data_IF_919849235176
#
_entry.id   IF_919849235176
#
_cell.length_a   1.000
_cell.length_b   1.000
_cell.length_c   1.000
_cell.angle_alpha   90.00
_cell.angle_beta   90.00
_cell.angle_gamma   90.00
#
_symmetry.space_group_name_H-M   'P 1'
#
loop_
_entity.id
_entity.type
_entity.pdbx_description
1 polymer ?
#
# COMPACT_ATOMS: atom_id res chain seq x y z
N UNK A 1 -69.98 22.12 -41.95
CA UNK A 1 -69.35 21.51 -41.17
C UNK A 1 -67.76 20.70 -41.26
N UNK A 2 -67.43 21.06 -40.45
CA UNK A 2 -65.78 20.68 -39.93
C UNK A 2 -65.20 21.85 -39.56
N UNK A 3 -65.30 21.69 -37.95
CA UNK A 3 -64.74 23.05 -36.98
C UNK A 3 -63.03 22.15 -36.65
N UNK A 4 -61.83 22.35 -36.89
CA UNK A 4 -60.71 22.27 -36.50
C UNK A 4 -60.54 23.37 -35.66
N UNK A 5 -60.34 23.01 -34.40
CA UNK A 5 -59.78 23.50 -33.29
C UNK A 5 -57.95 23.59 -33.00
N UNK A 6 -57.75 25.07 -33.24
CA UNK A 6 -56.05 24.92 -32.97
C UNK A 6 -55.68 24.80 -31.66
N UNK A 7 -55.67 24.30 -30.76
CA UNK A 7 -54.58 24.62 -29.63
C UNK A 7 -53.58 24.91 -29.87
N UNK A 8 -53.20 26.64 -29.89
CA UNK A 8 -52.32 27.13 -29.03
C UNK A 8 -51.95 27.02 -28.19
N UNK A 9 -50.55 26.26 -27.48
CA UNK A 9 -50.43 26.20 -26.42
C UNK A 9 -48.82 27.15 -26.03
N UNK A 10 -49.06 27.78 -24.90
CA UNK A 10 -48.70 28.67 -24.41
C UNK A 10 -47.63 28.01 -23.81
N UNK A 11 -45.71 27.42 -24.34
CA UNK A 11 -44.96 27.83 -23.45
C UNK A 11 -44.47 28.90 -22.42
N UNK A 12 -45.17 28.31 -20.88
CA UNK A 12 -44.35 29.48 -20.17
C UNK A 12 -42.96 29.06 -20.08
N UNK A 13 -41.88 30.05 -20.53
CA UNK A 13 -40.63 29.61 -20.33
C UNK A 13 -40.54 30.45 -18.84
N UNK A 14 -40.91 29.81 -17.73
CA UNK A 14 -39.93 29.69 -17.22
C UNK A 14 -38.73 30.34 -16.89
N UNK A 15 -38.22 31.46 -17.22
CA UNK A 15 -36.36 31.91 -17.15
C UNK A 15 -36.65 32.00 -15.48
N UNK A 16 -35.73 31.07 -14.64
CA UNK A 16 -35.56 31.10 -13.50
C UNK A 16 -33.91 31.73 -13.34
N UNK A 17 -34.44 32.72 -13.53
CA UNK A 17 -33.03 34.17 -12.79
C UNK A 17 -32.47 33.43 -11.33
N UNK A 18 -31.60 32.81 -11.60
CA UNK A 18 -30.70 32.21 -10.38
C UNK A 18 -30.03 33.16 -10.33
N UNK A 19 -30.62 34.66 -9.52
CA UNK A 19 -29.90 35.75 -9.01
C UNK A 19 -28.87 35.25 -8.26
N UNK A 20 -27.50 35.19 -8.08
CA UNK A 20 -26.66 34.84 -7.24
C UNK A 20 -27.02 35.55 -6.16
N UNK A 21 -27.01 34.96 -4.88
CA UNK A 21 -27.62 35.41 -3.38
C UNK A 21 -26.16 36.51 -3.34
N UNK A 22 -26.28 37.79 -3.53
CA UNK A 22 -25.35 38.56 -3.07
C UNK A 22 -25.16 39.27 -1.42
N UNK A 23 -24.64 37.73 -0.78
CA UNK A 23 -24.99 37.76 0.91
C UNK A 23 -24.30 36.60 1.28
N UNK A 24 -24.45 35.94 0.32
CA UNK A 24 -23.36 34.32 0.76
C UNK A 24 -21.56 34.63 1.02
N UNK A 25 -21.19 35.29 2.16
CA UNK A 25 -19.90 35.23 2.84
C UNK A 25 -18.93 34.24 1.91
N UNK A 26 -17.88 34.44 1.01
CA UNK A 26 -17.18 33.42 0.26
C UNK A 26 -16.58 32.09 1.54
N UNK A 27 -17.43 31.17 1.39
CA UNK A 27 -17.36 29.95 1.75
C UNK A 27 -15.08 29.87 1.92
N UNK A 28 -14.82 30.11 2.67
CA UNK A 28 -13.15 29.55 2.71
C UNK A 28 -13.26 27.99 2.64
N UNK A 29 -12.82 27.74 1.39
CA UNK A 29 -12.58 26.31 1.48
C UNK A 29 -11.07 26.09 1.62
N UNK A 30 -11.05 25.47 3.03
CA UNK A 30 -9.73 25.42 3.78
C UNK A 30 -9.57 23.55 3.41
N UNK A 31 -8.39 23.90 1.93
CA UNK A 31 -7.93 22.53 2.17
C UNK A 31 -7.11 22.15 3.24
N UNK A 32 -7.90 21.25 4.11
CA UNK A 32 -7.13 19.80 4.86
C UNK A 32 -6.21 19.08 4.68
N UNK A 33 -5.02 19.93 4.32
CA UNK A 33 -3.64 19.10 4.29
C UNK A 33 -3.71 17.90 5.24
N UNK A 34 -4.13 16.62 5.74
CA UNK A 34 -3.92 15.77 6.66
C UNK A 34 -2.72 15.50 6.74
N UNK A 35 -1.99 15.89 7.76
CA UNK A 35 -0.61 15.57 7.90
C UNK A 35 -0.44 13.79 7.43
N UNK A 36 0.23 13.48 7.14
CA UNK A 36 0.08 11.47 6.97
C UNK A 36 0.20 10.98 7.94
N UNK A 37 -0.92 10.29 8.33
CA UNK A 37 -0.88 9.78 9.51
C UNK A 37 -0.29 8.68 9.91
N UNK A 38 1.54 8.92 10.17
CA UNK A 38 2.14 7.59 10.24
C UNK A 38 3.86 8.16 10.37
N UNK A 39 4.62 6.94 10.54
CA UNK A 39 5.96 7.18 10.13
C UNK A 39 6.22 8.01 8.84
N UNK A 40 7.26 8.65 8.56
CA UNK A 40 7.67 9.04 7.31
C UNK A 40 8.63 8.73 7.03
N UNK A 41 8.80 7.07 6.75
CA UNK A 41 9.80 6.35 6.22
C UNK A 41 9.88 5.83 4.45
N UNK A 42 11.15 4.94 4.52
CA UNK A 42 10.87 4.13 3.30
C UNK A 42 9.91 2.77 4.12
N UNK A 43 8.86 2.47 3.22
CA UNK A 43 7.92 1.46 3.59
C UNK A 43 8.75 0.36 3.98
N UNK A 44 8.83 -0.64 4.49
CA UNK A 44 9.19 -1.79 4.55
C UNK A 44 8.43 -2.79 4.89
N UNK A 45 8.35 -3.96 4.51
CA UNK A 45 7.49 -5.03 4.94
C UNK A 45 8.26 -6.17 5.33
N UNK A 46 7.98 -7.19 5.96
CA UNK A 46 8.38 -8.47 7.01
C UNK A 46 6.85 -9.23 6.69
N UNK A 47 7.29 -11.02 6.57
CA UNK A 47 5.95 -12.04 6.74
C UNK A 47 5.50 -11.78 8.08
N UNK A 48 4.61 -12.22 8.34
CA UNK A 48 4.31 -12.66 9.96
C UNK A 48 3.68 -13.55 9.90
N UNK A 49 4.24 -14.52 10.99
CA UNK A 49 3.65 -15.63 11.65
C UNK A 49 2.64 -15.00 12.89
N UNK A 50 1.37 -15.34 12.54
CA UNK A 50 0.27 -15.21 13.32
C UNK A 50 0.74 -15.89 15.00
N UNK A 51 0.62 -17.27 15.31
CA UNK A 51 0.96 -18.05 16.34
C UNK A 51 1.87 -17.05 17.19
N UNK A 52 3.10 -16.50 17.01
CA UNK A 52 4.22 -16.64 17.98
C UNK A 52 4.59 -14.58 18.13
N UNK A 53 3.75 -13.79 17.28
CA UNK A 53 3.84 -12.43 16.66
C UNK A 53 5.58 -12.03 15.85
N UNK A 54 5.88 -13.32 15.05
CA UNK A 54 7.19 -13.53 15.07
C UNK A 54 6.99 -12.33 13.45
N UNK A 55 8.24 -11.63 12.92
CA UNK A 55 8.06 -10.81 11.78
C UNK A 55 9.43 -11.37 10.95
N UNK A 56 9.46 -11.91 9.84
CA UNK A 56 10.70 -11.67 9.03
C UNK A 56 10.53 -10.88 7.57
N UNK A 57 11.57 -9.46 8.33
CA UNK A 57 11.90 -8.60 7.63
C UNK A 57 13.33 -9.00 6.20
N UNK A 58 13.29 -8.78 5.05
CA UNK A 58 14.17 -9.00 3.75
C UNK A 58 13.95 -7.46 3.57
N UNK A 59 15.35 -6.84 4.32
CA UNK A 59 15.70 -5.25 4.55
C UNK A 59 17.08 -5.44 4.78
N UNK A 60 18.26 -4.41 3.98
CA UNK A 60 19.31 -4.03 4.26
C UNK A 60 19.51 -3.52 5.82
N UNK A 61 18.68 -2.69 6.39
CA UNK A 61 18.63 -2.18 7.68
C UNK A 61 17.57 -2.90 8.83
N UNK A 62 17.48 -3.06 9.87
CA UNK A 62 17.10 -3.36 10.43
C UNK A 62 16.07 -2.66 11.41
N UNK A 63 14.90 -3.35 11.16
CA UNK A 63 13.35 -2.70 12.08
C UNK A 63 14.26 -1.84 12.95
N UNK A 64 14.03 -0.49 14.13
CA UNK A 64 13.94 -0.18 14.88
C UNK A 64 13.30 -0.92 16.27
N UNK A 65 13.34 -0.98 17.15
CA UNK A 65 13.06 -1.63 18.67
C UNK A 65 11.97 -0.82 18.82
N UNK A 66 11.12 -0.88 19.09
CA UNK A 66 9.90 0.14 19.34
C UNK A 66 9.19 0.66 18.40
N UNK A 67 9.40 0.20 16.94
CA UNK A 67 8.76 0.65 16.18
C UNK A 67 7.57 -0.34 15.32
N UNK A 68 6.93 0.43 15.16
CA UNK A 68 5.15 -0.57 15.25
C UNK A 68 5.16 -1.02 13.42
N UNK A 69 4.38 -1.86 13.60
CA UNK A 69 4.28 -3.01 12.30
C UNK A 69 2.98 -3.15 12.15
N UNK A 70 2.06 -2.52 11.32
CA UNK A 70 0.52 -2.92 11.04
C UNK A 70 0.54 -4.09 10.09
N UNK A 71 -0.14 -5.44 10.57
CA UNK A 71 -0.18 -6.26 10.45
C UNK A 71 -1.59 -6.40 9.11
N UNK A 72 -1.31 -6.69 8.10
CA UNK A 72 -2.79 -6.79 6.87
C UNK A 72 -3.08 -7.89 6.45
N UNK A 73 -4.05 -8.49 5.66
CA UNK A 73 -4.43 -9.43 4.89
C UNK A 73 -4.98 -9.34 3.84
N UNK A 74 -5.68 -10.06 3.05
CA UNK A 74 -6.42 -9.73 2.16
C UNK A 74 -7.79 -9.33 2.23
N UNK A 75 -8.33 -9.15 3.27
CA UNK A 75 -9.43 -8.27 3.68
C UNK A 75 -9.48 -6.78 4.64
N UNK A 76 -8.51 -6.51 5.29
CA UNK A 76 -8.36 -5.69 6.07
C UNK A 76 -6.97 -6.05 6.68
N UNK A 77 -7.45 -4.77 7.75
CA UNK A 77 -6.18 -4.77 8.52
C UNK A 77 -5.76 -5.51 10.13
N UNK A 78 -5.28 -6.45 10.33
CA UNK A 78 -5.60 -7.36 11.18
C UNK A 78 -5.43 -6.56 13.04
N UNK A 79 -4.07 -5.97 12.91
CA UNK A 79 -3.31 -5.28 14.04
C UNK A 79 -2.62 -4.54 14.01
N UNK A 80 -1.62 -3.82 15.36
CA UNK A 80 -0.21 -3.57 15.05
C UNK A 80 0.51 -4.15 16.00
N UNK A 81 1.45 -4.25 15.76
CA UNK A 81 2.27 -5.18 16.27
C UNK A 81 3.71 -4.24 17.00
N UNK A 82 3.96 -4.10 18.02
CA UNK A 82 5.34 -2.97 18.74
C UNK A 82 6.37 -4.11 18.86
N UNK A 83 7.09 -3.74 17.90
CA UNK A 83 8.52 -4.77 18.01
C UNK A 83 9.84 -4.33 19.05
N UNK A 84 9.97 -5.53 19.99
CA UNK A 84 10.49 -5.79 20.92
C UNK A 84 11.81 -6.47 20.96
N UNK A 85 12.25 -6.87 20.18
CA UNK A 85 13.42 -7.40 19.92
C UNK A 85 13.53 -7.94 18.04
N UNK A 86 15.18 -7.88 17.46
CA UNK A 86 15.79 -8.00 16.23
C UNK A 86 16.90 -8.72 16.23
N UNK A 87 16.83 -10.00 15.09
CA UNK A 87 17.78 -10.39 15.07
C UNK A 87 18.30 -10.58 14.09
N UNK A 88 19.54 -10.59 13.19
CA UNK A 88 19.66 -10.49 12.38
C UNK A 88 20.03 -12.16 11.80
N UNK A 89 19.63 -12.46 10.79
CA UNK A 89 19.81 -13.70 9.99
C UNK A 89 20.83 -13.08 9.04
N UNK A 90 21.92 -14.28 9.08
CA UNK A 90 22.89 -14.16 8.22
C UNK A 90 23.08 -15.12 7.22
N UNK A 91 22.84 -14.51 5.77
CA UNK A 91 22.83 -15.28 4.65
C UNK A 91 24.11 -15.91 3.93
N UNK A 92 23.95 -16.49 3.02
CA UNK A 92 24.95 -17.49 2.68
C UNK A 92 26.40 -16.95 2.43
N UNK A 93 26.39 -15.31 2.42
CA UNK A 93 27.59 -14.66 2.04
C UNK A 93 28.05 -13.58 3.57
N UNK A 94 27.20 -14.24 4.71
CA UNK A 94 27.59 -13.73 6.41
C UNK A 94 26.87 -12.27 6.28
N UNK A 95 26.35 -12.20 5.84
CA UNK A 95 25.28 -11.33 5.53
C UNK A 95 24.93 -10.94 6.30
N UNK A 96 23.88 -9.85 7.10
CA UNK A 96 22.61 -9.77 7.42
C UNK A 96 21.65 -8.84 6.91
N UNK A 97 21.14 -9.68 5.61
CA UNK A 97 20.10 -9.10 4.63
C UNK A 97 18.42 -8.98 4.89
N UNK A 98 18.42 -10.26 5.97
CA UNK A 98 16.96 -10.78 6.77
C UNK A 98 16.98 -10.46 8.24
N UNK A 99 15.96 -10.24 8.76
CA UNK A 99 15.87 -9.67 10.01
C UNK A 99 14.25 -10.49 10.62
N UNK A 100 14.57 -11.38 12.03
CA UNK A 100 13.45 -11.68 12.04
C UNK A 100 13.63 -10.81 14.13
N UNK A 101 12.03 -10.24 13.42
CA UNK A 101 11.32 -9.30 14.81
C UNK A 101 10.31 -10.23 15.62
N UNK A 102 10.72 -9.99 16.60
CA UNK A 102 9.95 -10.29 17.99
C UNK A 102 9.22 -9.40 18.34
N UNK A 103 7.27 -9.56 18.53
CA UNK A 103 6.73 -8.03 19.30
C UNK A 103 5.37 -9.07 20.34
N UNK A 104 5.02 -7.75 20.46
CA UNK A 104 3.74 -7.56 21.46
C UNK A 104 2.68 -6.89 20.44
N UNK A 105 1.66 -7.97 20.10
CA UNK A 105 0.27 -7.18 19.63
C UNK A 105 0.08 -6.45 20.32
N UNK A 106 -0.37 -4.56 20.07
CA UNK A 106 -0.65 -3.83 21.02
C UNK A 106 -2.25 -3.71 20.58
N UNK A 107 -2.87 -3.88 19.50
CA UNK A 107 -3.70 -3.78 19.20
C UNK A 107 -4.58 -5.12 17.45
N UNK A 108 -5.77 -4.83 18.10
CA UNK A 108 -6.29 -6.05 16.76
C UNK A 108 -6.80 -7.24 17.34
N UNK A 109 -6.51 -8.18 16.34
CA UNK A 109 -6.55 -9.63 16.38
C UNK A 109 -6.38 -10.61 15.19
N UNK A 110 -4.75 -11.40 15.51
CA UNK A 110 -3.93 -11.93 13.94
C UNK A 110 -4.83 -13.52 14.69
N UNK A 111 -5.92 -14.03 15.12
CA UNK A 111 -6.62 -15.70 15.14
C UNK A 111 -6.97 -15.54 13.67
N UNK A 112 -7.88 -15.05 13.03
CA UNK A 112 -8.84 -14.96 12.06
C UNK A 112 -8.13 -14.25 10.87
N UNK A 113 -6.99 -14.67 10.14
CA UNK A 113 -6.33 -14.08 8.74
C UNK A 113 -7.16 -14.18 7.68
N UNK A 114 -7.16 -13.56 6.39
CA UNK A 114 -7.75 -14.16 5.54
C UNK A 114 -6.75 -14.24 4.51
N UNK A 115 -6.26 -14.83 3.73
CA UNK A 115 -5.05 -15.17 2.93
C UNK A 115 -3.81 -15.10 3.26
N UNK A 116 -3.28 -14.29 2.71
CA UNK A 116 -2.03 -13.84 2.49
C UNK A 116 -1.66 -12.72 3.96
N UNK A 117 -0.61 -13.14 4.86
CA UNK A 117 -0.68 -11.97 5.75
C UNK A 117 0.98 -11.11 5.69
N UNK A 118 0.80 -9.84 5.46
CA UNK A 118 1.77 -9.20 6.10
C UNK A 118 1.93 -8.08 6.94
N UNK A 119 3.19 -7.92 7.61
CA UNK A 119 3.29 -6.81 8.31
C UNK A 119 3.97 -5.69 7.60
N UNK A 120 3.42 -4.11 8.06
CA UNK A 120 4.53 -2.99 7.00
C UNK A 120 4.70 -2.10 8.19
N UNK A 121 6.23 -1.74 8.29
CA UNK A 121 6.67 -0.49 8.44
C UNK A 121 6.90 0.71 7.93
N UNK A 122 7.08 1.67 8.67
CA UNK A 122 7.60 2.68 8.32
C UNK A 122 6.68 3.66 7.17
N UNK A 123 5.43 3.42 6.99
CA UNK A 123 3.94 4.05 6.74
C UNK A 123 2.67 4.01 7.61
N UNK A 124 2.35 4.83 7.50
CA UNK A 124 0.71 4.65 8.14
C UNK A 124 -0.52 3.93 6.94
N UNK A 125 -1.22 3.42 7.41
CA UNK A 125 -2.09 2.46 7.07
C UNK A 125 -3.65 2.83 7.61
N UNK A 126 -4.50 3.14 6.79
CA UNK A 126 -5.80 3.46 7.39
C UNK A 126 -6.27 1.82 7.78
N UNK A 127 -6.51 2.09 9.24
CA UNK A 127 -6.73 0.78 9.93
C UNK A 127 -8.48 0.34 9.28
N UNK A 128 -9.14 1.15 8.84
CA UNK A 128 -10.53 0.90 7.88
C UNK A 128 -10.57 0.23 7.09
N UNK A 129 -9.54 0.99 5.97
CA UNK A 129 -9.61 0.47 4.54
C UNK A 129 -8.33 -0.74 4.00
N UNK A 130 -7.79 -0.24 4.69
CA UNK A 130 -6.14 -0.92 4.22
C UNK A 130 -6.24 -2.64 3.89
N UNK A 131 -5.55 -3.19 2.75
CA UNK A 131 -5.82 -4.85 2.60
C UNK A 131 -5.15 -4.70 1.35
N UNK A 132 -4.71 -6.17 1.54
CA UNK A 132 -3.65 -6.33 -0.17
C UNK A 132 -4.76 -6.60 -1.01
N UNK A 133 -4.59 -6.92 -1.76
CA UNK A 133 -4.89 -6.50 -3.39
C UNK A 133 -4.68 -7.66 -4.11
N UNK A 134 -5.10 -8.52 -5.48
CA UNK A 134 -4.30 -8.34 -6.29
C UNK A 134 -3.69 -7.63 -7.52
N UNK A 135 -2.72 -7.65 -8.16
CA UNK A 135 -2.20 -7.12 -9.35
C UNK A 135 -2.03 -7.64 -10.25
N UNK A 136 -2.31 -7.65 -11.52
CA UNK A 136 -1.80 -8.24 -12.63
C UNK A 136 0.05 -8.48 -13.01
N UNK A 137 0.33 -7.01 -13.11
CA UNK A 137 1.95 -7.31 -13.29
C UNK A 137 2.44 -6.38 -12.02
N UNK A 138 3.55 -6.48 -12.30
CA UNK A 138 4.79 -5.31 -11.13
C UNK A 138 4.43 -4.07 -11.90
N UNK A 139 4.83 -3.46 -11.25
CA UNK A 139 5.20 -1.45 -12.03
C UNK A 139 6.14 -1.98 -12.88
N UNK A 140 7.00 -2.91 -12.70
CA UNK A 140 8.50 -2.87 -13.12
C UNK A 140 8.03 -3.86 -14.56
N UNK A 141 6.67 -4.37 -14.84
CA UNK A 141 6.44 -5.05 -16.34
C UNK A 141 6.75 -6.56 -16.18
N UNK A 142 7.23 -6.91 -14.65
CA UNK A 142 7.74 -8.51 -15.16
C UNK A 142 6.60 -9.25 -15.43
N UNK A 143 6.54 -10.46 -15.88
CA UNK A 143 5.72 -11.58 -15.77
C UNK A 143 4.94 -11.79 -14.50
N UNK A 144 3.94 -12.19 -14.46
CA UNK A 144 3.27 -12.77 -13.49
C UNK A 144 3.64 -14.12 -13.31
N UNK A 145 4.09 -14.14 -12.26
CA UNK A 145 4.60 -15.75 -11.47
C UNK A 145 6.17 -16.08 -11.65
N UNK A 146 6.88 -14.87 -11.72
CA UNK A 146 7.99 -15.10 -11.36
C UNK A 146 8.49 -14.07 -10.44
N UNK A 147 7.53 -13.29 -9.64
CA UNK A 147 7.78 -12.73 -8.75
C UNK A 147 6.64 -12.93 -7.79
N UNK A 148 7.20 -12.46 -6.18
CA UNK A 148 6.08 -12.33 -5.28
C UNK A 148 6.21 -10.39 -4.80
N UNK A 149 4.41 -10.50 -5.24
CA UNK A 149 3.85 -8.67 -5.19
C UNK A 149 3.07 -9.18 -4.07
N UNK A 150 3.66 -7.81 -3.07
CA UNK A 150 2.55 -7.80 -1.83
C UNK A 150 1.87 -6.50 -2.05
N UNK A 151 0.84 -5.91 -3.22
CA UNK A 151 0.12 -4.61 -3.28
C UNK A 151 -0.85 -4.72 -2.40
N UNK A 152 -1.18 -3.41 -1.75
CA UNK A 152 -1.80 -2.77 -0.24
C UNK A 152 -2.94 -1.39 -1.02
N UNK A 153 -4.27 -1.92 -1.16
CA UNK A 153 -4.99 -0.70 -1.51
C UNK A 153 -5.25 0.08 0.07
N UNK A 154 -4.88 1.20 -0.05
CA UNK A 154 -5.09 1.77 1.47
C UNK A 154 -6.08 2.73 1.58
N UNK A 155 -6.92 2.97 0.85
CA UNK A 155 -8.17 3.72 1.11
C UNK A 155 -9.29 3.29 -0.08
N UNK A 156 -9.37 1.86 -0.37
CA UNK A 156 -10.47 1.30 -0.70
C UNK A 156 -11.02 1.67 -1.97
N UNK A 157 -10.13 2.33 -2.75
CA UNK A 157 -10.56 2.24 -4.41
C UNK A 157 -10.23 1.24 -5.08
N UNK A 158 -9.98 0.22 -4.54
CA UNK A 158 -9.02 -0.86 -5.36
C UNK A 158 -7.85 -1.00 -6.10
N UNK A 159 -7.49 0.31 -6.25
CA UNK A 159 -6.20 0.36 -6.72
C UNK A 159 -4.83 0.03 -5.36
N UNK A 160 -3.65 -0.17 -6.17
CA UNK A 160 -2.74 -0.41 -5.18
C UNK A 160 -2.17 1.09 -5.26
N UNK A 161 -1.85 1.60 -3.85
CA UNK A 161 -0.95 2.49 -3.34
C UNK A 161 -0.09 2.28 -2.81
N UNK A 162 0.34 1.08 -2.71
CA UNK A 162 1.89 0.84 -2.38
C UNK A 162 1.97 -0.57 -2.30
N UNK A 163 3.47 -0.98 -3.26
CA UNK A 163 3.45 -2.41 -3.69
C UNK A 163 4.70 -2.91 -3.27
N UNK A 164 5.22 -3.78 -3.01
CA UNK A 164 6.49 -4.33 -2.19
C UNK A 164 6.48 -5.97 -3.54
N UNK A 165 7.90 -5.93 -4.09
CA UNK A 165 8.00 -6.72 -5.46
C UNK A 165 9.35 -7.11 -4.86
N UNK A 166 9.78 -8.74 -4.80
CA UNK A 166 10.48 -9.63 -4.97
C UNK A 166 10.86 -10.19 -5.84
N UNK A 167 12.23 -10.62 -6.78
CA UNK A 167 12.20 -11.46 -7.65
C UNK A 167 13.94 -11.53 -7.61
N UNK A 168 14.12 -12.10 -8.85
CA UNK A 168 15.54 -12.48 -8.91
C UNK A 168 16.22 -12.24 -9.92
N UNK A 169 17.56 -11.47 -9.59
CA UNK A 169 18.23 -10.68 -10.38
C UNK A 169 19.69 -10.77 -10.68
N UNK A 170 19.87 -10.40 -11.52
CA UNK A 170 21.62 -10.42 -12.06
C UNK A 170 22.56 -8.91 -11.02
N UNK A 171 23.79 -9.04 -11.28
CA UNK A 171 24.63 -8.38 -10.68
C UNK A 171 24.20 -6.81 -10.42
N UNK A 172 23.67 -6.27 -12.14
CA UNK A 172 23.27 -5.37 -12.25
C UNK A 172 21.55 -4.68 -12.19
N UNK A 173 21.03 -5.67 -10.85
CA UNK A 173 19.88 -5.46 -10.25
C UNK A 173 18.73 -6.12 -11.35
N UNK A 174 18.71 -6.33 -12.94
CA UNK A 174 17.51 -6.48 -13.79
C UNK A 174 17.19 -8.62 -13.37
N UNK A 175 15.79 -8.50 -13.77
CA UNK A 175 15.12 -9.79 -13.87
C UNK A 175 16.26 -10.62 -14.77
N UNK A 176 16.22 -12.00 -13.98
CA UNK A 176 17.29 -12.70 -15.13
C UNK A 176 16.88 -14.03 -14.48
N UNK A 177 16.93 -14.93 -15.67
CA UNK A 177 16.74 -16.39 -15.38
C UNK A 177 17.50 -17.18 -15.22
N UNK A 178 18.58 -16.73 -14.61
CA UNK A 178 20.08 -17.12 -13.91
C UNK A 178 20.19 -16.06 -12.70
N UNK A 179 19.56 -16.17 -11.58
CA UNK A 179 19.64 -14.82 -10.71
C UNK A 179 21.03 -15.06 -9.93
N UNK A 180 21.17 -14.16 -9.13
CA UNK A 180 22.85 -14.18 -8.50
C UNK A 180 22.60 -13.31 -7.36
N UNK A 181 21.48 -13.03 -7.52
CA UNK A 181 20.71 -12.24 -5.78
C UNK A 181 19.41 -12.29 -6.11
N UNK A 182 18.52 -11.97 -5.12
CA UNK A 182 16.99 -11.27 -5.02
C UNK A 182 16.95 -9.96 -4.85
N UNK A 183 15.89 -9.10 -5.45
CA UNK A 183 15.98 -7.86 -5.60
C UNK A 183 14.81 -7.50 -4.92
N UNK A 184 14.34 -6.48 -4.37
CA UNK A 184 13.37 -5.85 -3.88
C UNK A 184 13.37 -4.60 -4.25
N UNK A 185 11.76 -4.27 -4.66
CA UNK A 185 11.63 -2.73 -4.73
C UNK A 185 10.39 -2.44 -3.98
N UNK A 186 9.71 -1.20 -3.40
CA UNK A 186 9.15 -0.76 -2.86
C UNK A 186 8.70 0.51 -4.16
N UNK A 187 7.35 0.61 -4.31
CA UNK A 187 6.89 1.35 -5.40
C UNK A 187 5.17 1.81 -4.42
N UNK A 188 5.24 3.27 -4.61
CA UNK A 188 4.42 4.11 -4.01
C UNK A 188 3.99 4.30 -4.53
N UNK A 189 1.97 5.20 -4.63
CA UNK A 189 1.46 5.77 -5.51
C UNK A 189 1.27 7.11 -5.67
N UNK A 190 2.21 7.78 -6.13
CA UNK A 190 2.47 9.70 -6.33
C UNK A 190 0.84 9.99 -7.54
N UNK A 191 -0.07 10.43 -6.70
CA UNK A 191 -1.10 10.92 -7.86
C UNK A 191 -0.51 12.57 -7.94
N UNK A 192 -0.76 12.71 -9.63
CA UNK A 192 -1.87 11.92 -10.39
C UNK A 192 -0.61 11.24 -11.26
N UNK A 193 0.29 10.89 -10.94
CA UNK A 193 1.88 9.96 -11.94
C UNK A 193 2.12 8.63 -11.57
N UNK A 194 0.73 8.24 -11.22
CA UNK A 194 0.52 6.39 -11.18
C UNK A 194 2.13 5.86 -10.15
N UNK A 195 2.36 4.76 -10.15
CA UNK A 195 3.30 4.65 -9.35
C UNK A 195 4.29 4.99 -9.49
N UNK A 196 5.39 4.96 -8.20
CA UNK A 196 7.14 5.88 -8.34
C UNK A 196 7.36 5.00 -7.67
N UNK A 197 8.88 3.91 -7.89
CA UNK A 197 9.88 3.19 -7.28
C UNK A 197 10.48 4.47 -6.43
N UNK A 198 10.14 3.89 -4.61
CA UNK A 198 10.95 4.80 -3.51
C UNK A 198 11.57 4.14 -3.39
N UNK A 199 11.95 2.66 -3.52
CA UNK A 199 13.11 1.62 -3.38
C UNK A 199 13.40 0.70 -4.16
N UNK A 200 15.03 0.61 -4.23
CA UNK A 200 15.31 -0.71 -4.94
C UNK A 200 16.64 -1.37 -4.33
N UNK A 201 16.83 -2.26 -3.36
CA UNK A 201 17.76 -2.93 -3.31
C UNK A 201 17.74 -4.16 -3.51
N UNK A 202 19.07 -4.95 -3.86
CA UNK A 202 19.27 -6.14 -4.03
C UNK A 202 20.25 -7.13 -3.28
N UNK A 203 20.03 -8.08 -3.08
CA UNK A 203 20.27 -8.79 -1.61
C UNK A 203 21.30 -9.84 -2.62
N UNK A 204 22.50 -10.40 -2.19
CA UNK A 204 23.47 -11.52 -3.23
C UNK A 204 22.62 -12.83 -3.09
N UNK A 205 23.02 -13.52 -3.43
CA UNK A 205 23.00 -14.90 -3.07
C UNK A 205 24.06 -15.83 -3.39
N UNK A 206 24.64 -15.88 -1.99
CA UNK A 206 26.03 -17.06 -2.14
C UNK A 206 25.62 -18.45 -1.71
N UNK A 207 26.38 -19.32 -2.46
CA UNK A 207 26.16 -20.72 -2.00
C UNK A 207 27.72 -21.51 -1.83
#
# INVERSE_FOLDING_TARGET
MRVALILVGAVLSASAGASPRTGVRAGRVVRIERKPAGPTGTPRYCTVSINDNVGYCITPTPPEIGSRMTVIDNARVLGTIRISSVQGIADGCNQNTSWMTQGTLESGDLSTPNGAIIGVIDVGLDPRNAKLVNVDKSPSGHPIGTDTIYAIDNNNDGAADLEFVQFGCDDAGNMSPMPTGLCNEVWSAKAPRGMERVRAERVRTCY
#
